data_IF_330910672865
#
_entry.id   IF_330910672865
#
_cell.length_a   1.000
_cell.length_b   1.000
_cell.length_c   1.000
_cell.angle_alpha   90.00
_cell.angle_beta   90.00
_cell.angle_gamma   90.00
#
_symmetry.space_group_name_H-M   'P 1'
#
loop_
_entity.id
_entity.type
_entity.pdbx_description
1 polymer ?
#
# COMPACT_ATOMS: atom_id res chain seq x y z
N UNK A 1 -7.44 2.79 -2.96
CA UNK A 1 -6.48 1.19 -2.20
C UNK A 1 -6.27 1.02 -1.64
N UNK A 2 -6.50 1.34 -0.54
CA UNK A 2 -7.01 0.08 0.63
C UNK A 2 -7.23 -1.10 0.45
N UNK A 3 -8.78 -0.97 0.28
CA UNK A 3 -9.37 -2.45 -0.36
C UNK A 3 -8.72 -3.32 -1.25
N UNK A 4 -7.93 -2.19 -2.07
CA UNK A 4 -7.18 -3.50 -3.31
C UNK A 4 -5.97 -3.86 -2.84
N UNK A 5 -5.05 -3.14 -2.01
CA UNK A 5 -4.30 -3.89 -1.17
C UNK A 5 -4.23 -5.06 -0.61
N UNK A 6 -5.60 -5.44 0.16
CA UNK A 6 -5.94 -6.03 1.06
C UNK A 6 -6.22 -7.36 0.14
N UNK A 7 -6.68 -7.15 -0.71
CA UNK A 7 -7.20 -7.80 -1.55
C UNK A 7 -6.03 -8.16 -2.53
N UNK A 8 -4.58 -8.09 -3.09
CA UNK A 8 -3.90 -8.84 -3.09
C UNK A 8 -2.92 -9.81 -2.16
N UNK A 9 -3.29 -9.82 -1.46
CA UNK A 9 -2.93 -10.87 0.02
C UNK A 9 -3.87 -12.37 -0.22
N UNK A 10 -3.47 -13.38 -0.78
CA UNK A 10 -4.29 -14.58 -0.69
C UNK A 10 -5.14 -14.99 0.68
N UNK A 11 -4.65 -14.20 2.14
CA UNK A 11 -4.96 -14.74 3.05
C UNK A 11 -5.90 -14.22 3.49
N UNK A 12 -6.41 -12.83 2.54
CA UNK A 12 -7.38 -12.27 2.91
C UNK A 12 -8.83 -12.72 1.77
N UNK A 13 -10.30 -13.39 2.76
CA UNK A 13 -10.98 -13.85 1.84
C UNK A 13 -11.92 -12.78 1.32
N UNK A 14 -12.20 -11.58 2.36
CA UNK A 14 -12.98 -10.33 2.19
C UNK A 14 -12.57 -9.36 2.35
N UNK A 15 -12.50 -7.51 1.87
CA UNK A 15 -12.35 -6.79 1.94
C UNK A 15 -13.28 -5.88 1.45
N UNK A 16 -13.97 -4.95 2.34
CA UNK A 16 -15.05 -3.87 2.09
C UNK A 16 -15.43 -2.76 3.25
N UNK A 17 -15.31 -1.33 2.40
CA UNK A 17 -15.84 -0.60 3.27
C UNK A 17 -17.09 -0.18 3.05
N UNK A 18 -17.85 0.88 3.89
CA UNK A 18 -18.85 1.52 3.97
C UNK A 18 -18.90 2.62 4.87
N UNK A 19 -19.51 3.50 4.03
CA UNK A 19 -19.87 5.29 4.41
C UNK A 19 -21.61 5.26 4.93
N UNK A 20 -21.51 5.26 6.16
CA UNK A 20 -23.15 4.67 6.66
C UNK A 20 -23.75 6.13 6.54
N UNK A 21 -23.43 7.13 6.72
CA UNK A 21 -23.98 8.61 6.12
C UNK A 21 -22.86 8.99 5.50
N UNK A 22 -23.49 10.05 4.46
CA UNK A 22 -22.37 11.22 4.23
C UNK A 22 -21.88 12.24 4.90
N UNK A 23 -22.70 12.99 5.58
CA UNK A 23 -22.84 13.93 6.70
C UNK A 23 -21.73 13.06 8.01
N UNK A 24 -21.61 12.04 7.96
CA UNK A 24 -20.75 11.25 8.95
C UNK A 24 -19.71 11.13 8.54
N UNK A 25 -18.17 11.48 9.19
CA UNK A 25 -16.55 11.22 8.49
C UNK A 25 -16.46 9.72 9.34
N UNK A 26 -17.60 8.61 9.53
CA UNK A 26 -17.35 7.66 10.02
C UNK A 26 -17.22 6.53 8.73
N UNK A 27 -16.06 5.62 8.43
CA UNK A 27 -16.25 4.91 7.96
C UNK A 27 -15.84 3.59 8.24
N UNK A 28 -16.80 2.32 7.89
CA UNK A 28 -16.78 1.44 8.56
C UNK A 28 -15.86 0.12 7.81
N UNK A 29 -14.87 -0.67 8.03
CA UNK A 29 -14.11 -1.36 7.22
C UNK A 29 -14.63 -2.72 7.99
N UNK A 30 -14.50 -3.70 6.82
CA UNK A 30 -14.96 -5.03 7.29
C UNK A 30 -13.56 -6.29 6.43
N UNK A 31 -12.91 -6.46 7.37
CA UNK A 31 -11.38 -7.78 6.58
C UNK A 31 -12.41 -8.78 6.94
N UNK A 32 -11.85 -10.04 6.01
CA UNK A 32 -12.34 -11.12 6.69
C UNK A 32 -11.07 -12.16 6.22
N UNK A 33 -10.20 -12.57 6.95
CA UNK A 33 -8.89 -13.45 6.85
C UNK A 33 -8.97 -15.44 6.95
N UNK A 34 -7.99 -15.90 6.50
CA UNK A 34 -7.91 -17.56 7.02
C UNK A 34 -8.03 -17.22 8.50
N UNK A 35 -8.42 -18.49 9.23
CA UNK A 35 -8.47 -18.53 10.38
C UNK A 35 -6.72 -18.44 11.24
N UNK A 36 -5.93 -18.98 10.10
CA UNK A 36 -4.29 -18.37 10.86
C UNK A 36 -3.52 -17.00 10.99
N UNK A 37 -4.36 -16.10 10.18
CA UNK A 37 -3.88 -15.01 9.78
C UNK A 37 -5.06 -13.95 10.34
N UNK A 38 -4.27 -13.01 11.14
CA UNK A 38 -5.02 -12.49 12.61
C UNK A 38 -5.48 -10.81 11.13
N UNK A 39 -6.70 -10.71 11.06
CA UNK A 39 -7.26 -9.36 10.52
C UNK A 39 -6.56 -7.77 10.63
N UNK A 40 -6.31 -7.93 12.13
CA UNK A 40 -5.55 -6.66 12.25
C UNK A 40 -4.05 -6.71 11.05
N UNK A 41 -3.46 -7.78 11.90
CA UNK A 41 -1.65 -7.91 10.96
C UNK A 41 -2.49 -7.86 9.51
N UNK A 42 -2.83 -8.09 8.75
CA UNK A 42 -3.53 -7.91 7.43
C UNK A 42 -3.73 -6.61 7.20
N UNK A 43 -4.80 -6.11 8.21
CA UNK A 43 -4.64 -4.21 7.93
C UNK A 43 -3.49 -3.74 8.09
N UNK A 44 -2.38 -4.17 9.18
CA UNK A 44 -1.27 -3.03 9.25
C UNK A 44 -0.20 -3.51 7.54
N UNK A 45 -0.08 -4.47 7.60
CA UNK A 45 0.72 -4.99 6.44
C UNK A 45 0.58 -4.48 5.15
N UNK A 46 -0.66 -4.16 4.74
CA UNK A 46 -1.77 -3.50 4.16
C UNK A 46 -0.83 -1.80 3.79
N UNK A 47 -1.11 -1.04 4.91
CA UNK A 47 -1.22 0.02 5.11
C UNK A 47 0.62 0.11 4.77
N UNK A 48 1.29 -0.63 5.74
CA UNK A 48 2.94 -0.43 5.64
C UNK A 48 3.65 -0.72 3.76
N UNK A 49 3.19 -1.61 2.98
CA UNK A 49 2.69 -1.58 1.85
C UNK A 49 2.68 -0.51 0.80
N UNK A 50 1.59 -0.14 1.23
CA UNK A 50 0.95 1.17 0.57
C UNK A 50 1.88 2.31 0.66
N UNK A 51 2.73 2.49 1.85
CA UNK A 51 3.70 3.37 2.09
C UNK A 51 4.67 3.49 1.55
N UNK A 52 5.24 2.18 1.26
CA UNK A 52 6.61 1.59 0.62
C UNK A 52 6.57 2.00 -0.89
N UNK A 53 5.23 1.63 -1.62
CA UNK A 53 4.84 2.03 -2.42
C UNK A 53 5.08 3.28 -2.83
N UNK A 54 4.08 4.40 -2.24
CA UNK A 54 4.54 5.56 -2.34
C UNK A 54 5.54 6.13 -2.31
N UNK A 55 6.74 5.91 -1.12
CA UNK A 55 8.15 5.88 -1.40
C UNK A 55 8.73 5.97 -2.40
N UNK A 56 8.70 4.75 -3.00
CA UNK A 56 9.35 4.30 -4.35
C UNK A 56 8.72 5.55 -5.30
N UNK A 57 7.35 5.74 -5.87
CA UNK A 57 6.99 6.52 -6.25
C UNK A 57 7.48 7.90 -5.79
N UNK A 58 7.61 8.35 -5.01
CA UNK A 58 8.24 9.60 -4.92
C UNK A 58 9.55 9.76 -4.96
N UNK A 59 10.31 8.46 -4.84
CA UNK A 59 11.75 8.89 -4.90
C UNK A 59 11.74 8.69 -6.73
N UNK A 60 11.25 7.59 -7.40
CA UNK A 60 11.59 7.65 -9.11
C UNK A 60 11.24 8.73 -9.77
N UNK A 61 9.77 9.92 -8.86
CA UNK A 61 9.67 10.71 -9.79
C UNK A 61 10.29 11.74 -9.18
N UNK A 62 11.13 11.46 -8.45
CA UNK A 62 12.01 13.51 -8.18
C UNK A 62 13.21 12.81 -9.03
N UNK A 63 13.72 11.61 -9.02
CA UNK A 63 15.09 11.32 -9.86
C UNK A 63 14.02 11.82 -11.76
N UNK A 64 13.08 11.69 -12.01
CA UNK A 64 13.11 11.57 -13.30
C UNK A 64 12.21 12.79 -13.70
N UNK A 65 12.19 14.14 -12.50
CA UNK A 65 11.70 15.28 -12.04
C UNK A 65 13.30 16.40 -11.93
N UNK A 66 14.37 15.77 -12.32
CA UNK A 66 15.77 16.14 -11.66
C UNK A 66 15.78 17.03 -10.67
N UNK A 67 15.09 16.80 -9.71
CA UNK A 67 15.19 17.01 -8.28
C UNK A 67 16.22 16.48 -7.57
N UNK A 68 17.09 16.66 -7.41
CA UNK A 68 18.66 15.93 -6.87
C UNK A 68 17.95 16.26 -5.23
N UNK A 69 17.68 14.99 -4.44
CA UNK A 69 17.78 15.47 -3.07
C UNK A 69 19.14 14.01 -2.38
N UNK A 70 19.97 15.07 -2.48
CA UNK A 70 21.48 14.17 -1.03
C UNK A 70 20.34 13.70 -0.17
N UNK A 71 20.82 12.36 0.06
CA UNK A 71 20.33 11.40 1.50
C UNK A 71 21.50 10.23 0.86
N UNK A 72 22.10 10.18 2.25
CA UNK A 72 23.13 9.02 2.35
C UNK A 72 22.56 7.77 3.11
N UNK A 73 22.56 6.83 2.15
CA UNK A 73 21.96 5.31 2.46
C UNK A 73 21.92 4.75 1.40
N UNK A 74 23.02 3.67 0.85
CA UNK A 74 22.55 2.36 0.06
C UNK A 74 21.53 2.35 -0.60
N UNK A 75 21.12 3.10 -1.98
CA UNK A 75 19.59 2.82 -2.86
C UNK A 75 20.34 1.57 -3.61
N UNK A 76 20.13 0.19 -2.93
CA UNK A 76 19.96 -1.27 -3.20
C UNK A 76 19.50 -1.14 -4.68
N UNK A 77 19.86 -0.69 -5.82
CA UNK A 77 19.94 -1.19 -7.68
C UNK A 77 18.42 -1.35 -7.97
N UNK A 78 18.05 -0.30 -8.03
CA UNK A 78 17.65 -0.64 -9.61
C UNK A 78 17.39 -1.92 -10.14
N UNK A 79 16.29 -2.39 -9.66
CA UNK A 79 15.60 -3.71 -10.43
C UNK A 79 13.98 -3.52 -10.48
N UNK A 80 13.45 -2.78 -11.31
CA UNK A 80 13.18 -3.27 -12.06
C UNK A 80 11.86 -2.23 -13.36
N UNK A 81 12.10 -0.90 -13.03
CA UNK A 81 11.39 -0.19 -13.95
C UNK A 81 11.71 0.20 -15.64
N UNK A 82 12.41 -0.96 -15.95
CA UNK A 82 12.89 -1.21 -17.67
C UNK A 82 12.32 -1.44 -18.11
N UNK A 83 11.17 -2.92 -17.49
CA UNK A 83 10.59 -4.12 -18.11
C UNK A 83 9.32 -4.31 -18.08
N UNK A 84 8.34 -3.17 -18.23
CA UNK A 84 6.95 -3.47 -18.96
C UNK A 84 6.33 -2.59 -19.92
N UNK A 85 7.10 -2.52 -21.07
CA UNK A 85 5.99 -2.04 -22.18
C UNK A 85 5.79 -3.01 -23.24
#
# INVERSE_FOLDING_TARGET
FLKVQLLKDPQVLFAGYKVPHPLEHKIIIRVQTTPDYSPQEAFTNAITNLISELSLLEECFQVRAGIAKTQEGEVTLIRDCTTAL
#
